data_IF_461023162757
#
_entry.id   IF_461023162757
#
_cell.length_a   1.000
_cell.length_b   1.000
_cell.length_c   1.000
_cell.angle_alpha   90.00
_cell.angle_beta   90.00
_cell.angle_gamma   90.00
#
_symmetry.space_group_name_H-M   'P 1'
#
loop_
_entity.id
_entity.type
_entity.pdbx_description
1 polymer ?
#
# COMPACT_ATOMS: atom_id res chain seq x y z
N UNK A 1 -8.84 -37.75 14.85
CA UNK A 1 -8.39 -36.39 16.12
C UNK A 1 -8.45 -37.37 17.26
N UNK A 2 -7.85 -37.41 18.12
CA UNK A 2 -8.17 -37.99 19.90
C UNK A 2 -8.64 -37.22 20.73
N UNK A 3 -9.44 -38.33 21.43
CA UNK A 3 -9.68 -37.47 22.45
C UNK A 3 -8.97 -36.19 23.35
N UNK A 4 -8.01 -37.22 23.65
CA UNK A 4 -6.87 -36.17 24.41
C UNK A 4 -6.62 -34.77 23.61
N UNK A 5 -6.33 -34.74 22.29
CA UNK A 5 -5.70 -34.01 21.64
C UNK A 5 -6.83 -32.88 21.56
N UNK A 6 -8.05 -33.21 21.34
CA UNK A 6 -9.27 -32.40 21.42
C UNK A 6 -9.45 -31.75 22.88
N UNK A 7 -9.04 -32.49 23.94
CA UNK A 7 -9.53 -31.99 25.43
C UNK A 7 -7.96 -30.84 25.17
N UNK A 8 -6.75 -30.78 24.73
CA UNK A 8 -6.02 -30.43 24.78
C UNK A 8 -5.87 -28.81 24.04
N UNK A 9 -6.55 -28.77 22.83
CA UNK A 9 -6.91 -27.88 21.86
C UNK A 9 -8.13 -27.10 22.88
N UNK A 10 -9.18 -27.38 23.56
CA UNK A 10 -10.28 -27.41 24.60
C UNK A 10 -9.92 -26.46 25.30
N UNK A 11 -8.70 -27.08 26.02
CA UNK A 11 -7.72 -26.30 27.07
C UNK A 11 -7.14 -24.80 27.22
N UNK A 12 -6.30 -25.23 25.93
CA UNK A 12 -5.58 -23.97 25.30
C UNK A 12 -6.32 -22.55 24.88
N UNK A 13 -7.90 -23.16 24.38
CA UNK A 13 -8.24 -22.14 23.85
C UNK A 13 -9.41 -21.30 25.35
N UNK A 14 -9.71 -22.58 26.08
CA UNK A 14 -10.36 -21.90 27.55
C UNK A 14 -9.17 -21.14 28.01
N UNK A 15 -7.94 -21.29 28.20
CA UNK A 15 -7.41 -20.64 29.09
C UNK A 15 -6.91 -19.07 28.33
N UNK A 16 -6.56 -19.25 27.23
CA UNK A 16 -6.64 -17.63 26.05
C UNK A 16 -7.67 -17.08 26.55
N UNK A 17 -9.38 -17.31 26.29
CA UNK A 17 -10.72 -16.70 26.75
C UNK A 17 -10.58 -16.03 28.50
N UNK A 18 -9.92 -17.45 29.14
CA UNK A 18 -10.00 -16.56 30.44
C UNK A 18 -8.66 -15.38 30.81
N UNK A 19 -7.46 -15.69 30.06
CA UNK A 19 -6.77 -14.62 29.86
C UNK A 19 -6.52 -13.37 29.39
N UNK A 20 -7.70 -12.95 28.24
CA UNK A 20 -8.27 -12.20 27.54
C UNK A 20 -9.46 -11.34 28.45
N UNK A 21 -10.22 -11.87 28.91
CA UNK A 21 -11.18 -11.57 30.27
C UNK A 21 -10.60 -11.29 31.43
N UNK A 22 -9.75 -11.89 32.27
CA UNK A 22 -8.90 -11.21 33.07
C UNK A 22 -8.28 -9.92 33.23
N UNK A 23 -8.05 -9.51 31.89
CA UNK A 23 -7.63 -8.33 31.75
C UNK A 23 -8.04 -7.16 31.87
N UNK A 24 -9.78 -7.14 32.06
CA UNK A 24 -10.41 -6.16 31.92
C UNK A 24 -11.16 -5.96 33.03
N UNK A 25 -10.42 -6.34 34.40
CA UNK A 25 -10.95 -6.58 35.72
C UNK A 25 -9.73 -5.77 36.28
N UNK A 26 -9.70 -4.03 36.57
CA UNK A 26 -8.52 -3.64 36.91
C UNK A 26 -6.96 -3.22 36.39
N UNK A 27 -6.88 -2.32 35.79
CA UNK A 27 -5.36 -1.82 35.59
C UNK A 27 -4.89 -1.07 37.12
N UNK A 28 -3.83 -1.85 38.38
CA UNK A 28 -3.77 -1.49 39.30
C UNK A 28 -2.81 -2.30 39.84
N UNK A 29 -1.53 -1.69 39.98
CA UNK A 29 -0.21 -2.40 40.71
C UNK A 29 0.11 -3.82 40.40
N UNK A 30 1.32 -3.89 39.09
CA UNK A 30 2.57 -4.53 39.47
C UNK A 30 3.64 -3.55 39.42
N UNK A 31 3.73 -3.34 40.32
CA UNK A 31 4.91 -2.68 40.18
C UNK A 31 6.03 -3.94 40.66
N UNK A 32 7.33 -3.96 40.12
CA UNK A 32 8.86 -3.83 41.11
C UNK A 32 8.81 -2.00 40.53
N UNK A 33 9.69 -1.40 41.48
CA UNK A 33 10.86 -1.02 41.95
C UNK A 33 12.38 -0.67 40.74
N UNK A 34 12.15 0.54 41.22
CA UNK A 34 13.86 0.84 41.01
C UNK A 34 13.92 1.47 39.52
N UNK A 35 14.01 2.99 39.86
CA UNK A 35 15.21 3.53 38.51
C UNK A 35 14.57 5.22 38.50
N UNK A 36 15.58 5.88 38.90
CA UNK A 36 15.92 7.52 39.22
C UNK A 36 15.00 7.92 37.83
N UNK A 37 14.25 8.46 37.67
CA UNK A 37 14.50 9.68 36.38
C UNK A 37 14.04 11.12 36.56
N UNK A 38 14.87 12.05 36.53
CA UNK A 38 14.49 13.12 36.36
C UNK A 38 13.31 13.34 36.05
N UNK A 39 12.84 14.65 37.17
CA UNK A 39 11.46 16.11 37.18
C UNK A 39 11.83 16.26 35.67
N UNK A 40 10.45 15.78 35.40
CA UNK A 40 10.37 16.42 33.75
C UNK A 40 10.20 17.93 33.85
N UNK A 41 11.33 18.37 33.13
CA UNK A 41 11.74 19.43 32.50
C UNK A 41 10.21 20.19 31.88
N UNK A 42 9.99 21.32 32.64
CA UNK A 42 8.65 22.05 32.46
C UNK A 42 8.44 22.58 30.82
N UNK A 43 7.91 21.61 29.92
CA UNK A 43 8.53 21.36 28.41
C UNK A 43 7.98 23.11 28.22
N UNK A 44 8.67 23.04 27.08
CA UNK A 44 8.11 24.22 26.49
C UNK A 44 6.61 24.69 26.17
N UNK A 45 6.17 25.62 26.19
CA UNK A 45 4.41 26.13 26.74
C UNK A 45 4.46 25.92 25.42
N UNK A 46 2.69 25.53 25.15
CA UNK A 46 2.25 25.24 24.08
C UNK A 46 2.36 26.48 23.16
N UNK A 47 2.23 27.61 23.26
CA UNK A 47 2.46 28.67 23.14
C UNK A 47 3.75 29.16 22.47
N UNK A 48 4.82 28.88 23.25
CA UNK A 48 6.24 28.75 22.83
C UNK A 48 6.72 28.01 21.81
N UNK A 49 5.88 26.59 21.32
CA UNK A 49 5.98 25.53 20.79
C UNK A 49 5.12 26.13 19.44
N UNK A 50 4.07 26.67 19.56
CA UNK A 50 3.44 27.16 18.45
C UNK A 50 4.01 28.75 17.87
N UNK A 51 5.14 29.61 18.87
CA UNK A 51 5.39 30.25 18.39
C UNK A 51 6.67 30.25 17.51
N UNK A 52 7.69 29.07 17.86
CA UNK A 52 8.69 27.86 17.45
C UNK A 52 8.45 27.75 15.88
N UNK A 53 7.10 27.02 15.66
CA UNK A 53 6.77 26.65 14.11
C UNK A 53 6.51 27.65 13.47
N UNK A 54 5.76 28.77 14.09
CA UNK A 54 5.45 29.60 13.18
C UNK A 54 6.82 30.53 12.76
N UNK A 55 7.62 30.35 13.30
CA UNK A 55 9.25 31.02 13.23
C UNK A 55 10.14 30.50 11.97
N UNK A 56 9.36 29.12 12.19
CA UNK A 56 10.44 28.11 11.06
C UNK A 56 9.62 28.13 10.23
N UNK A 57 8.35 28.05 9.79
CA UNK A 57 7.48 28.18 8.53
C UNK A 57 7.97 29.46 7.79
N UNK A 58 7.75 30.90 8.52
CA UNK A 58 7.65 31.99 8.00
C UNK A 58 9.40 32.82 8.60
N UNK A 59 10.70 32.54 8.21
CA UNK A 59 11.58 32.93 8.76
C UNK A 59 11.38 34.37 8.17
N UNK A 60 11.51 35.29 9.38
CA UNK A 60 11.31 36.75 9.57
C UNK A 60 12.13 37.21 8.11
N UNK A 61 11.89 37.75 6.56
CA UNK A 61 12.22 37.66 5.59
C UNK A 61 13.77 38.90 5.97
N UNK A 62 15.11 38.51 6.07
CA UNK A 62 16.07 39.79 6.19
C UNK A 62 15.39 40.92 5.48
N UNK A 63 16.00 41.78 5.66
CA UNK A 63 15.37 43.37 5.15
C UNK A 63 16.26 43.18 3.41
N UNK A 64 15.74 42.37 2.44
CA UNK A 64 15.85 42.78 0.78
C UNK A 64 14.84 42.92 0.12
N UNK A 65 15.00 44.40 -0.35
CA UNK A 65 13.61 44.99 -1.14
C UNK A 65 12.99 44.52 -1.94
N UNK A 66 11.57 44.72 -1.48
CA UNK A 66 10.88 43.64 -2.35
C UNK A 66 10.96 43.90 -3.75
N UNK A 67 10.92 43.12 -4.83
CA UNK A 67 10.62 43.30 -6.36
C UNK A 67 9.07 43.53 -6.43
N UNK A 68 8.55 44.69 -7.28
CA UNK A 68 7.41 44.97 -7.41
C UNK A 68 6.23 44.17 -7.81
N UNK A 69 5.26 44.05 -7.30
CA UNK A 69 4.14 43.29 -7.76
C UNK A 69 3.91 43.01 -9.36
N UNK A 70 3.91 41.88 -9.89
CA UNK A 70 3.38 41.85 -11.44
C UNK A 70 1.87 42.75 -11.19
N UNK A 71 1.41 43.55 -12.02
CA UNK A 71 -0.01 43.78 -12.70
C UNK A 71 -0.67 42.73 -13.18
N UNK A 72 -2.07 42.53 -12.69
CA UNK A 72 -2.64 41.48 -13.43
C UNK A 72 -3.14 41.29 -14.78
N UNK A 73 -2.42 40.89 -15.38
CA UNK A 73 -2.90 40.27 -17.38
C UNK A 73 -3.93 40.03 -17.32
N UNK A 74 -4.78 41.11 -17.85
CA UNK A 74 -6.11 40.85 -18.82
C UNK A 74 -6.09 39.72 -19.73
N UNK A 75 -6.90 39.08 -19.74
CA UNK A 75 -7.06 37.52 -20.34
C UNK A 75 -7.83 38.63 -21.57
N UNK A 76 -6.53 38.28 -22.96
CA UNK A 76 -6.71 39.09 -24.30
C UNK A 76 -8.18 37.60 -24.58
N UNK A 77 -9.31 38.48 -25.41
CA UNK A 77 -10.24 37.51 -25.86
C UNK A 77 -9.77 36.75 -26.97
N UNK A 78 -10.28 35.40 -26.74
CA UNK A 78 -9.90 34.27 -27.74
C UNK A 78 -10.74 34.49 -29.29
N UNK A 79 -9.90 34.64 -30.28
CA UNK A 79 -10.22 35.43 -31.55
C UNK A 79 -11.18 34.42 -32.12
N UNK A 80 -12.48 34.59 -32.96
CA UNK A 80 -13.59 33.66 -33.25
C UNK A 80 -13.58 32.28 -34.08
N UNK A 81 -12.34 32.51 -34.69
CA UNK A 81 -11.90 31.61 -36.08
C UNK A 81 -11.23 30.38 -35.11
N UNK A 82 -11.86 29.55 -34.32
CA UNK A 82 -11.00 28.65 -33.75
C UNK A 82 -11.92 27.30 -34.40
N UNK A 83 -11.34 26.53 -35.50
CA UNK A 83 -11.71 25.53 -36.12
C UNK A 83 -12.48 24.15 -35.27
N UNK A 84 -13.91 24.52 -35.26
CA UNK A 84 -14.69 23.48 -34.43
C UNK A 84 -14.07 22.01 -34.70
N UNK A 85 -13.57 21.20 -33.77
CA UNK A 85 -12.86 19.93 -33.87
C UNK A 85 -13.88 18.87 -34.64
N UNK A 86 -13.63 18.85 -35.87
CA UNK A 86 -14.48 17.79 -36.36
C UNK A 86 -13.97 16.36 -35.52
N UNK A 87 -15.30 16.16 -35.08
CA UNK A 87 -15.62 14.44 -34.38
C UNK A 87 -15.38 13.44 -35.68
N UNK A 88 -14.04 13.00 -35.03
CA UNK A 88 -13.38 12.00 -35.79
C UNK A 88 -14.27 10.58 -35.43
N UNK A 89 -14.81 9.86 -36.45
CA UNK A 89 -15.55 8.71 -36.49
C UNK A 89 -14.96 7.73 -36.27
N UNK A 90 -14.81 7.09 -35.40
CA UNK A 90 -13.73 6.15 -34.74
C UNK A 90 -14.20 4.73 -35.90
N UNK A 91 -13.34 4.70 -36.76
CA UNK A 91 -12.89 3.09 -37.38
C UNK A 91 -13.31 1.93 -36.01
N UNK A 92 -13.89 0.84 -36.41
CA UNK A 92 -13.74 -0.60 -35.78
C UNK A 92 -12.64 -0.90 -36.12
N UNK A 93 -11.94 -1.72 -35.14
CA UNK A 93 -10.54 -2.56 -35.51
C UNK A 93 -11.21 -3.59 -35.72
N UNK A 94 -10.29 -4.65 -37.28
CA UNK A 94 -10.70 -5.54 -37.63
C UNK A 94 -9.11 -6.30 -37.25
N UNK A 95 -8.93 -7.49 -36.22
CA UNK A 95 -7.94 -8.32 -36.12
C UNK A 95 -7.84 -9.07 -37.07
N UNK A 96 -6.18 -8.49 -37.64
CA UNK A 96 -5.63 -9.00 -38.79
C UNK A 96 -4.92 -9.97 -37.85
N UNK A 97 -5.52 -11.74 -38.23
CA UNK A 97 -4.86 -12.68 -37.68
C UNK A 97 -3.50 -12.99 -38.70
N UNK A 98 -2.19 -11.97 -37.68
CA UNK A 98 -1.17 -12.19 -38.34
C UNK A 98 -0.68 -13.61 -37.93
N UNK A 99 -0.73 -14.57 -38.87
CA UNK A 99 0.10 -15.88 -39.21
C UNK A 99 1.73 -16.00 -38.61
N UNK A 100 1.67 -15.67 -37.37
CA UNK A 100 3.22 -15.42 -36.63
C UNK A 100 3.97 -16.60 -37.21
N UNK A 101 4.69 -16.29 -38.39
CA UNK A 101 5.78 -17.72 -38.79
C UNK A 101 6.93 -17.68 -37.94
N UNK A 102 7.26 -17.22 -36.49
CA UNK A 102 7.96 -17.28 -35.89
C UNK A 102 7.14 -18.25 -34.97
N UNK A 103 6.00 -18.28 -34.35
CA UNK A 103 5.00 -19.17 -32.95
C UNK A 103 5.38 -20.68 -33.99
N UNK A 104 4.74 -21.11 -35.65
CA UNK A 104 5.46 -22.33 -36.43
C UNK A 104 6.50 -22.85 -35.92
N UNK A 105 7.57 -22.56 -35.92
CA UNK A 105 8.77 -22.77 -36.02
C UNK A 105 9.12 -23.11 -34.43
N UNK A 106 8.85 -22.65 -33.49
CA UNK A 106 8.65 -23.01 -32.17
C UNK A 106 8.10 -24.15 -31.66
N UNK A 107 6.58 -24.40 -32.30
CA UNK A 107 5.75 -25.26 -32.35
C UNK A 107 6.10 -26.83 -32.81
N UNK A 108 6.85 -26.99 -33.76
CA UNK A 108 7.73 -28.10 -33.99
C UNK A 108 9.30 -28.45 -33.07
N UNK A 109 9.81 -27.56 -32.92
CA UNK A 109 10.82 -28.00 -32.51
C UNK A 109 10.91 -28.31 -30.59
N UNK A 110 9.79 -27.88 -30.26
CA UNK A 110 9.16 -28.36 -28.78
C UNK A 110 8.64 -29.94 -28.76
N UNK A 111 7.78 -30.02 -29.76
CA UNK A 111 7.30 -31.07 -30.36
C UNK A 111 8.08 -32.84 -30.23
N UNK A 112 9.20 -32.30 -31.11
CA UNK A 112 10.02 -33.40 -31.24
C UNK A 112 11.00 -34.05 -29.92
N UNK A 113 11.46 -32.76 -29.48
CA UNK A 113 11.86 -32.92 -28.37
C UNK A 113 11.34 -33.71 -26.98
N UNK A 114 9.90 -33.49 -26.60
CA UNK A 114 8.85 -33.87 -25.93
C UNK A 114 9.01 -35.80 -25.94
N UNK A 115 9.39 -35.96 -27.17
CA UNK A 115 8.82 -37.46 -27.21
C UNK A 115 10.19 -38.47 -27.02
N UNK A 116 11.38 -38.07 -27.27
CA UNK A 116 12.32 -38.37 -26.87
C UNK A 116 12.95 -38.47 -25.44
N UNK A 117 12.22 -36.84 -24.82
CA UNK A 117 12.54 -37.30 -23.53
C UNK A 117 11.78 -37.68 -22.49
N UNK A 118 10.93 -37.90 -22.80
CA UNK A 118 9.31 -38.73 -21.85
C UNK A 118 10.07 -39.92 -21.86
N UNK A 119 10.74 -40.68 -23.15
CA UNK A 119 10.88 -42.31 -23.00
C UNK A 119 12.36 -42.52 -22.50
N UNK A 120 13.35 -41.25 -22.37
CA UNK A 120 14.38 -41.18 -21.57
C UNK A 120 14.06 -40.97 -19.62
N UNK A 121 12.91 -40.29 -19.86
CA UNK A 121 12.63 -40.32 -18.46
C UNK A 121 12.19 -41.57 -17.19
N UNK A 122 11.44 -42.55 -17.91
CA UNK A 122 10.98 -43.56 -17.15
C UNK A 122 11.59 -44.15 -16.09
N UNK A 123 12.69 -44.00 -15.93
CA UNK A 123 13.90 -44.49 -14.95
C UNK A 123 14.22 -44.02 -13.80
N UNK A 124 14.04 -42.54 -13.86
CA UNK A 124 15.03 -41.57 -12.83
C UNK A 124 14.45 -39.94 -12.45
N UNK A 125 13.34 -40.62 -12.29
CA UNK A 125 12.69 -39.23 -11.80
C UNK A 125 13.13 -39.15 -10.60
N UNK A 126 13.91 -38.51 -9.68
CA UNK A 126 13.92 -37.97 -8.33
C UNK A 126 12.48 -37.51 -7.96
N UNK A 127 11.71 -37.37 -6.99
CA UNK A 127 10.27 -36.67 -6.53
C UNK A 127 11.07 -35.68 -6.06
N UNK A 128 10.46 -34.72 -7.37
CA UNK A 128 10.81 -33.71 -7.28
C UNK A 128 9.36 -32.91 -6.26
N UNK A 129 9.64 -32.83 -5.24
CA UNK A 129 8.53 -32.29 -4.04
C UNK A 129 7.99 -30.71 -4.64
N UNK A 130 6.86 -31.16 -5.33
CA UNK A 130 5.97 -29.88 -5.55
C UNK A 130 5.82 -29.36 -4.82
N UNK A 131 7.48 -28.21 -4.51
CA UNK A 131 7.41 -26.72 -3.85
C UNK A 131 6.05 -25.94 -4.97
N UNK A 132 5.10 -26.10 -4.47
CA UNK A 132 3.69 -24.90 -4.76
C UNK A 132 4.33 -23.76 -4.65
N UNK A 133 4.79 -23.49 -5.99
CA UNK A 133 5.01 -21.99 -6.11
C UNK A 133 4.10 -21.12 -5.94
N UNK A 134 3.96 -20.20 -4.38
CA UNK A 134 2.59 -19.12 -4.65
C UNK A 134 2.67 -18.36 -5.76
N UNK A 135 1.98 -18.46 -6.38
CA UNK A 135 2.14 -17.31 -7.77
C UNK A 135 1.13 -16.10 -7.24
N UNK A 136 0.63 -16.35 -6.00
CA UNK A 136 -0.06 -15.25 -5.45
C UNK A 136 1.39 -14.11 -4.62
N UNK A 137 2.07 -14.92 -4.38
CA UNK A 137 3.72 -14.04 -3.70
C UNK A 137 4.62 -13.38 -5.08
N UNK A 138 4.49 -13.54 -6.06
CA UNK A 138 4.64 -13.48 -7.39
C UNK A 138 4.74 -11.89 -7.83
N UNK A 139 3.31 -12.02 -7.98
CA UNK A 139 2.71 -11.04 -8.13
C UNK A 139 2.52 -9.99 -7.64
N UNK A 140 3.47 -8.83 -7.36
CA UNK A 140 3.13 -7.38 -6.48
C UNK A 140 2.31 -7.19 -6.82
N UNK A 141 1.32 -6.77 -5.94
CA UNK A 141 0.01 -5.83 -6.13
C UNK A 141 0.14 -5.05 -6.14
N UNK A 142 0.38 -3.96 -7.30
CA UNK A 142 -0.10 -2.38 -7.09
C UNK A 142 -1.02 -1.68 -6.59
N UNK A 143 -0.52 -1.78 -4.79
CA UNK A 143 -1.07 -1.00 -3.77
C UNK A 143 -1.27 0.35 -4.21
N UNK A 144 -2.48 0.85 -3.59
CA UNK A 144 -3.09 2.38 -4.26
C UNK A 144 -2.14 2.69 -2.99
N UNK A 145 -1.05 3.98 -2.91
CA UNK A 145 -0.31 4.67 -2.00
C UNK A 145 -1.08 5.23 -0.78
N UNK A 146 -2.76 5.44 -0.98
CA UNK A 146 -3.92 5.94 0.04
C UNK A 146 -4.00 4.82 1.03
N UNK A 147 -4.22 3.72 0.19
CA UNK A 147 -4.64 2.12 1.03
C UNK A 147 -3.11 2.20 1.79
N UNK A 148 -1.91 1.79 1.70
CA UNK A 148 -1.11 2.17 2.03
C UNK A 148 -1.51 3.20 3.37
N UNK A 149 -1.27 4.24 3.89
CA UNK A 149 -2.11 5.23 4.56
C UNK A 149 -3.16 4.53 5.57
N UNK A 150 -4.28 4.36 5.47
CA UNK A 150 -4.85 3.85 5.81
C UNK A 150 -4.50 2.81 6.84
N UNK A 151 -3.75 1.63 6.62
CA UNK A 151 -3.15 0.11 6.83
C UNK A 151 -2.11 0.73 7.93
N UNK A 152 -0.98 1.95 7.84
CA UNK A 152 0.33 2.26 8.51
C UNK A 152 -0.40 2.47 9.57
N UNK A 153 0.18 2.16 10.61
CA UNK A 153 -0.24 2.66 12.22
C UNK A 153 0.44 4.27 12.76
N UNK A 154 1.13 4.01 11.80
CA UNK A 154 2.28 5.53 12.22
C UNK A 154 1.13 6.61 11.68
N UNK A 155 0.60 6.71 10.81
CA UNK A 155 0.20 7.39 9.99
C UNK A 155 -1.06 7.51 10.20
N UNK A 156 -1.86 7.55 11.75
CA UNK A 156 -3.37 7.70 11.80
C UNK A 156 -4.27 8.72 11.84
N UNK A 157 -3.59 10.10 11.63
CA UNK A 157 -4.22 11.25 11.41
C UNK A 157 -4.51 11.77 9.84
N UNK A 158 -3.77 10.66 8.56
CA UNK A 158 -3.59 10.82 7.56
C UNK A 158 -4.80 10.19 7.01
N UNK A 159 -4.94 8.82 7.66
CA UNK A 159 -5.71 7.86 7.66
C UNK A 159 -7.19 8.49 8.12
N UNK A 160 -7.20 8.72 9.13
CA UNK A 160 -8.36 9.92 9.66
C UNK A 160 -9.17 10.58 8.83
N UNK A 161 -8.20 11.85 8.12
CA UNK A 161 -8.71 12.20 6.99
C UNK A 161 -9.23 11.66 5.86
N UNK A 162 -8.22 10.98 5.57
CA UNK A 162 -8.57 9.66 4.03
C UNK A 162 -10.11 9.26 3.92
N UNK A 163 -10.18 8.60 5.07
CA UNK A 163 -11.16 8.03 5.99
C UNK A 163 -12.25 8.43 5.50
N UNK A 164 -12.47 9.86 5.93
CA UNK A 164 -13.59 11.27 5.92
C UNK A 164 -13.84 11.52 4.46
N UNK A 165 -12.67 11.62 3.59
CA UNK A 165 -12.81 12.22 2.63
C UNK A 165 -13.63 11.04 1.38
N UNK A 166 -12.85 9.90 1.85
CA UNK A 166 -13.93 8.92 1.41
C UNK A 166 -15.16 8.01 1.61
N UNK A 167 -15.17 8.49 2.14
CA UNK A 167 -17.18 8.18 3.11
C UNK A 167 -17.73 9.09 1.88
N UNK A 168 -19.05 8.07 1.95
CA UNK A 168 -19.80 8.41 0.34
C UNK A 168 -20.45 9.53 0.88
N UNK A 169 -20.73 9.94 1.68
CA UNK A 169 -21.74 11.09 2.16
C UNK A 169 -21.64 12.18 1.63
N UNK A 170 -20.09 12.59 1.18
CA UNK A 170 -19.76 13.59 1.10
C UNK A 170 -19.18 14.42 -0.67
N UNK A 171 -20.01 12.97 -1.20
CA UNK A 171 -19.79 13.06 -2.99
C UNK A 171 -21.57 13.09 -2.96
#
# INVERSE_FOLDING_TARGET
MDVGQILYIIAIVAYFIYQATKKKARPGEAEPESGDAPQPQKGISFEELLKEIRNAQNPPASEMPRPPKPEPTRPTPIPPNFPEAKKQRKRAYEPVEELDDEAKYYEGAFGAKKASALSAAGNSIPNLSEKKIDYDALSKKKVNPYAEKLKNPQSVKEAMVLAEILKPKHF
#
